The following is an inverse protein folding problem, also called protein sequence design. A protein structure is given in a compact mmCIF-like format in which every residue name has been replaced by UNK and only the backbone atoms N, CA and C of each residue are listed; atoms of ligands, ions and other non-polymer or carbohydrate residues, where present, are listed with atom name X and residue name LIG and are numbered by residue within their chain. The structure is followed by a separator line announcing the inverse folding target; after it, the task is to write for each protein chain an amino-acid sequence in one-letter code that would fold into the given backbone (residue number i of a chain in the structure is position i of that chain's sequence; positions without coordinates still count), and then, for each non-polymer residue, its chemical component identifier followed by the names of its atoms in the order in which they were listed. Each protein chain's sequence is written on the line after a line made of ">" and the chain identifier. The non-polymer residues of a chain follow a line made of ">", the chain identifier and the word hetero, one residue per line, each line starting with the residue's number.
data_IF_141518761147
#
_entry.id   IF_141518761147
#
_cell.length_a   1.000
_cell.length_b   1.000
_cell.length_c   1.000
_cell.angle_alpha   90.00
_cell.angle_beta   90.00
_cell.angle_gamma   90.00
#
_symmetry.space_group_name_H-M   'P 1'
#
loop_
_entity.id
_entity.type
_entity.pdbx_description
1 polymer ?
#
# COMPACT_ATOMS: atom_id res chain seq x y z
N UNK A 1 -35.18 1.06 -1.59
CA UNK A 1 -35.35 -0.55 -1.87
C UNK A 1 -35.47 -1.28 -0.29
N UNK A 2 -36.87 -1.39 -0.23
CA UNK A 2 -36.78 -2.46 1.05
C UNK A 2 -37.36 -4.19 0.97
N UNK A 3 -37.19 -4.37 -0.33
CA UNK A 3 -37.03 -6.00 -0.61
C UNK A 3 -35.52 -6.58 -0.57
N UNK A 4 -35.77 -7.90 -0.22
CA UNK A 4 -34.07 -8.63 0.10
C UNK A 4 -33.79 -9.24 -1.24
N UNK A 5 -32.43 -8.74 -1.26
CA UNK A 5 -31.50 -9.05 -2.54
C UNK A 5 -30.89 -10.12 -1.70
N UNK A 6 -30.88 -11.06 -2.57
CA UNK A 6 -30.22 -12.27 -2.60
C UNK A 6 -29.26 -12.98 -3.65
N UNK A 7 -27.88 -12.84 -3.97
CA UNK A 7 -27.62 -13.85 -5.15
C UNK A 7 -27.18 -15.48 -4.74
N UNK A 8 -27.63 -16.11 -5.68
CA UNK A 8 -27.63 -18.12 -5.04
C UNK A 8 -26.03 -18.18 -6.11
N UNK A 9 -25.50 -17.71 -6.93
CA UNK A 9 -24.48 -18.05 -7.38
C UNK A 9 -23.05 -18.16 -6.83
N UNK A 10 -21.93 -18.56 -7.18
CA UNK A 10 -21.12 -18.85 -6.91
C UNK A 10 -19.91 -18.00 -7.79
N UNK A 11 -20.19 -18.03 -8.95
CA UNK A 11 -19.20 -16.49 -10.02
C UNK A 11 -20.29 -15.26 -9.70
N UNK A 12 -19.54 -14.03 -8.93
CA UNK A 12 -19.65 -13.20 -8.39
C UNK A 12 -20.30 -12.11 -9.43
N UNK A 13 -19.88 -10.73 -9.67
CA UNK A 13 -19.74 -9.36 -10.40
C UNK A 13 -21.17 -8.83 -10.34
N UNK A 14 -22.07 -9.50 -9.09
CA UNK A 14 -23.59 -9.14 -8.76
C UNK A 14 -23.27 -7.46 -8.20
N UNK A 15 -24.31 -6.83 -8.87
CA UNK A 15 -24.43 -5.28 -8.01
C UNK A 15 -26.00 -5.81 -7.28
N UNK A 16 -25.80 -5.23 -6.00
CA UNK A 16 -27.19 -4.83 -5.61
C UNK A 16 -28.17 -3.97 -5.86
N UNK A 17 -27.02 -3.01 -4.86
CA UNK A 17 -28.04 -1.29 -6.02
C UNK A 17 -26.70 -0.76 -6.61
N UNK A 18 -27.22 0.01 -8.09
CA UNK A 18 -26.34 0.50 -8.70
C UNK A 18 -27.18 2.23 -9.18
N UNK A 19 -26.56 2.91 -8.50
CA UNK A 19 -27.25 4.38 -8.86
C UNK A 19 -26.02 5.44 -8.78
N UNK A 20 -26.65 6.66 -9.69
CA UNK A 20 -26.34 7.81 -9.94
C UNK A 20 -26.67 9.11 -9.50
N UNK A 21 -28.15 8.25 -8.42
CA UNK A 21 -28.52 9.50 -7.70
C UNK A 21 -28.49 9.34 -6.22
N UNK A 22 -29.95 9.46 -5.85
CA UNK A 22 -30.10 9.06 -4.09
C UNK A 22 -30.60 7.61 -4.07
N UNK A 23 -30.16 6.62 -2.98
CA UNK A 23 -30.50 5.50 -2.81
C UNK A 23 -30.48 5.05 -1.35
N UNK A 24 -31.70 4.57 -1.19
CA UNK A 24 -32.23 4.59 -0.09
C UNK A 24 -32.25 3.06 0.33
N UNK A 25 -31.61 2.40 1.11
CA UNK A 25 -31.96 0.23 0.87
C UNK A 25 -32.61 0.65 2.54
N UNK A 26 -33.55 -0.15 2.67
CA UNK A 26 -33.79 -1.07 4.23
C UNK A 26 -34.06 -2.55 4.23
N UNK A 27 -33.90 -3.24 2.82
CA UNK A 27 -34.16 -4.68 2.54
C UNK A 27 -32.60 -5.43 3.19
N UNK A 28 -32.35 -6.11 3.21
CA UNK A 28 -31.25 -7.06 3.32
C UNK A 28 -30.42 -7.40 2.42
N UNK A 29 -29.26 -7.28 1.99
CA UNK A 29 -28.85 -7.48 0.44
C UNK A 29 -27.51 -8.59 1.31
N UNK A 30 -27.95 -9.95 0.53
CA UNK A 30 -27.04 -11.07 1.10
C UNK A 30 -26.03 -11.75 -0.21
N UNK A 31 -25.05 -10.99 -0.34
CA UNK A 31 -24.17 -11.67 -1.22
C UNK A 31 -22.97 -12.92 -0.76
N UNK A 32 -23.38 -13.27 0.44
CA UNK A 32 -22.21 -14.48 1.46
C UNK A 32 -21.90 -15.52 0.66
N UNK A 33 -22.80 -16.47 -0.24
CA UNK A 33 -22.36 -17.05 -1.13
C UNK A 33 -21.53 -17.49 -2.51
N UNK A 34 -20.91 -15.67 -2.81
CA UNK A 34 -20.71 -15.13 -4.41
C UNK A 34 -19.46 -14.67 -3.85
N UNK A 35 -18.58 -14.53 -5.41
CA UNK A 35 -17.10 -13.95 -5.26
C UNK A 35 -17.31 -12.65 -6.23
N UNK A 36 -16.39 -11.76 -5.38
CA UNK A 36 -16.70 -10.31 -6.29
C UNK A 36 -18.15 -9.55 -6.39
N UNK A 37 -18.78 -9.60 -5.04
CA UNK A 37 -20.20 -9.34 -5.27
C UNK A 37 -20.06 -7.92 -4.37
N UNK A 38 -21.34 -6.76 -5.43
CA UNK A 38 -21.20 -5.39 -4.58
C UNK A 38 -22.48 -4.93 -4.11
N UNK A 39 -22.51 -4.57 -2.89
CA UNK A 39 -24.12 -4.90 -2.29
C UNK A 39 -24.55 -3.25 -2.89
N UNK A 40 -23.78 -1.83 -2.18
CA UNK A 40 -24.62 -0.81 -2.99
C UNK A 40 -23.37 -0.20 -3.82
N UNK A 41 -23.30 0.53 -4.90
CA UNK A 41 -22.67 1.62 -5.47
C UNK A 41 -22.72 2.42 -6.10
N UNK A 42 -22.65 3.60 -5.86
CA UNK A 42 -22.62 5.22 -5.72
C UNK A 42 -21.87 5.57 -6.73
N UNK A 43 -22.30 6.24 -8.01
CA UNK A 43 -21.60 7.13 -8.15
C UNK A 43 -22.23 8.41 -8.97
N UNK A 44 -21.36 8.93 -9.54
CA UNK A 44 -21.89 10.47 -10.38
C UNK A 44 -21.98 11.11 -9.38
N UNK A 45 -21.14 11.33 -7.79
CA UNK A 45 -22.12 12.59 -7.04
C UNK A 45 -22.73 11.97 -6.35
N UNK A 46 -23.57 10.72 -6.66
CA UNK A 46 -24.98 9.83 -6.02
C UNK A 46 -24.83 9.38 -4.57
N UNK A 47 -25.51 9.21 -3.79
CA UNK A 47 -26.03 9.13 -2.78
C UNK A 47 -26.85 7.86 -2.03
N UNK A 48 -25.93 7.00 -1.42
CA UNK A 48 -26.49 5.26 -0.65
C UNK A 48 -26.76 5.36 0.23
N UNK A 49 -27.81 4.99 1.11
CA UNK A 49 -27.97 4.99 2.75
C UNK A 49 -28.57 3.52 2.78
N UNK A 50 -27.68 2.80 3.71
CA UNK A 50 -27.95 1.48 4.22
C UNK A 50 -28.83 1.48 5.59
N UNK A 51 -29.98 1.20 5.47
CA UNK A 51 -30.62 0.82 7.19
C UNK A 51 -30.49 -0.99 7.27
N UNK A 52 -30.48 -1.42 5.97
CA UNK A 52 -30.58 -3.08 6.60
C UNK A 52 -29.31 -3.91 6.70
N UNK A 53 -29.19 -5.21 6.54
CA UNK A 53 -27.98 -6.15 6.59
C UNK A 53 -27.32 -6.05 5.19
N UNK A 54 -26.30 -5.85 5.24
CA UNK A 54 -25.10 -6.35 3.98
C UNK A 54 -24.47 -7.04 4.25
N UNK A 55 -24.39 -8.11 3.39
CA UNK A 55 -23.38 -9.54 4.18
C UNK A 55 -22.64 -9.65 2.93
N UNK A 56 -21.61 -9.64 2.72
CA UNK A 56 -20.41 -9.60 1.22
C UNK A 56 -19.50 -11.40 1.32
N UNK A 57 -19.63 -11.95 0.27
CA UNK A 57 -19.05 -13.15 0.42
C UNK A 57 -17.37 -12.87 0.16
N UNK A 58 -16.33 -13.73 -0.42
CA UNK A 58 -15.02 -13.63 -0.77
C UNK A 58 -14.52 -12.65 -1.84
N UNK A 59 -13.33 -12.21 -1.71
CA UNK A 59 -12.81 -11.16 -3.26
C UNK A 59 -12.01 -12.54 -3.76
N UNK A 60 -11.75 -12.33 -5.06
CA UNK A 60 -10.97 -12.96 -5.73
C UNK A 60 -10.03 -11.94 -6.62
N UNK A 61 -8.93 -11.72 -5.53
CA UNK A 61 -8.18 -10.79 -5.76
C UNK A 61 -7.22 -10.91 -7.30
N UNK A 62 -6.82 -12.56 -7.37
CA UNK A 62 -6.11 -13.19 -8.78
C UNK A 62 -6.81 -12.70 -10.15
N UNK A 63 -8.14 -12.40 -10.20
CA UNK A 63 -9.37 -12.31 -10.69
C UNK A 63 -9.80 -11.20 -11.26
N UNK A 64 -9.29 -9.91 -10.38
CA UNK A 64 -9.83 -8.51 -9.83
C UNK A 64 -11.18 -8.25 -9.19
N UNK A 65 -11.89 -9.60 -8.90
CA UNK A 65 -12.88 -9.67 -8.24
C UNK A 65 -13.24 -9.38 -6.68
N UNK A 66 -13.46 -7.72 -6.49
CA UNK A 66 -13.70 -7.37 -4.92
C UNK A 66 -15.28 -7.64 -4.63
N UNK A 67 -15.30 -7.94 -3.21
CA UNK A 67 -16.66 -8.22 -2.76
C UNK A 67 -16.65 -6.99 -2.04
N UNK A 68 -17.50 -5.95 -2.00
CA UNK A 68 -17.89 -4.82 -1.22
C UNK A 68 -19.52 -4.40 -0.88
N UNK A 69 -19.14 -3.95 0.56
CA UNK A 69 -20.72 -3.99 0.97
C UNK A 69 -21.16 -2.92 0.43
N UNK A 70 -20.51 -1.48 0.82
CA UNK A 70 -21.25 -0.31 0.31
C UNK A 70 -19.31 0.18 -0.60
N UNK A 71 -19.80 0.74 -1.57
CA UNK A 71 -18.56 1.75 -2.40
C UNK A 71 -19.38 2.82 -3.41
N UNK A 72 -18.55 3.83 -3.08
CA UNK A 72 -18.56 5.22 -3.50
C UNK A 72 -17.25 6.11 -4.52
N UNK A 73 -17.48 6.31 -5.64
CA UNK A 73 -16.86 6.65 -6.71
C UNK A 73 -16.00 5.77 -7.27
N UNK A 74 -14.83 6.10 -8.11
CA UNK A 74 -13.95 4.93 -8.91
C UNK A 74 -12.60 5.95 -8.94
N UNK A 75 -11.57 5.66 -9.40
CA UNK A 75 -10.33 6.54 -9.15
C UNK A 75 -10.64 6.50 -11.07
N UNK A 76 -11.14 6.10 -11.89
CA UNK A 76 -10.99 5.97 -13.59
C UNK A 76 -10.08 5.23 -14.10
N UNK A 77 -10.86 4.70 -15.05
CA UNK A 77 -9.13 4.38 -16.10
C UNK A 77 -9.51 4.80 -17.64
N UNK A 78 -9.30 4.01 -18.44
CA UNK A 78 -8.84 4.74 -19.70
C UNK A 78 -10.53 5.08 -20.65
N UNK A 79 -11.53 4.19 -20.36
CA UNK A 79 -12.63 4.21 -20.86
C UNK A 79 -13.56 4.62 -19.83
N UNK A 80 -13.59 4.67 -18.75
CA UNK A 80 -14.49 4.91 -17.47
C UNK A 80 -13.77 6.75 -16.90
N UNK A 81 -14.69 7.17 -17.08
CA UNK A 81 -13.93 8.41 -16.30
C UNK A 81 -14.10 8.53 -14.31
N UNK A 82 -12.94 8.65 -13.94
CA UNK A 82 -13.36 9.05 -12.45
C UNK A 82 -14.59 9.56 -12.09
N UNK A 83 -14.82 9.21 -11.04
CA UNK A 83 -16.27 9.40 -10.16
C UNK A 83 -16.17 9.55 -8.41
N UNK A 84 -17.48 10.42 -8.14
CA UNK A 84 -17.41 10.81 -6.33
C UNK A 84 -18.35 10.23 -6.53
N UNK A 85 -19.15 10.07 -5.07
CA UNK A 85 -20.59 9.79 -4.37
C UNK A 85 -19.65 9.80 -2.57
N UNK A 86 -21.24 9.30 -1.99
CA UNK A 86 -21.51 9.69 -0.94
C UNK A 86 -21.68 7.85 -0.44
N UNK A 87 -21.78 7.43 0.47
CA UNK A 87 -22.65 6.49 1.34
C UNK A 87 -22.44 5.82 2.86
N UNK A 88 -23.73 5.98 3.00
CA UNK A 88 -23.62 5.84 4.79
C UNK A 88 -24.60 4.40 5.29
N UNK A 89 -23.58 3.94 5.55
CA UNK A 89 -23.72 2.91 6.45
C UNK A 89 -24.82 3.19 7.79
N UNK A 90 -26.61 3.04 8.38
CA UNK A 90 -26.67 3.13 9.00
C UNK A 90 -27.64 1.53 9.80
N UNK A 91 -26.91 0.65 9.07
CA UNK A 91 -26.98 -0.81 9.47
C UNK A 91 -26.14 -1.86 9.82
N UNK A 92 -26.10 -3.05 9.73
CA UNK A 92 -25.16 -3.92 9.79
C UNK A 92 -24.55 -4.12 8.36
N UNK A 93 -23.12 -3.94 8.44
CA UNK A 93 -22.46 -4.86 6.69
C UNK A 93 -21.63 -5.92 7.98
N UNK A 94 -21.43 -7.21 7.05
CA UNK A 94 -21.33 -8.51 7.79
C UNK A 94 -20.06 -9.05 6.40
N UNK A 95 -19.38 -8.91 6.57
CA UNK A 95 -17.78 -8.74 5.44
C UNK A 95 -17.30 -10.16 5.90
N UNK A 96 -17.77 -11.61 5.15
CA UNK A 96 -17.84 -12.38 5.45
C UNK A 96 -16.98 -13.61 4.95
N UNK A 97 -16.23 -13.05 3.69
CA UNK A 97 -14.92 -13.91 2.88
C UNK A 97 -13.77 -12.95 3.01
N UNK A 98 -12.86 -13.55 3.03
CA UNK A 98 -11.32 -13.16 2.73
C UNK A 98 -11.23 -12.19 1.61
N UNK A 99 -10.46 -11.19 2.41
CA UNK A 99 -9.78 -10.00 1.31
C UNK A 99 -11.33 -8.56 0.74
N UNK A 100 -12.20 -9.25 0.98
CA UNK A 100 -13.85 -8.51 1.50
C UNK A 100 -13.38 -7.38 1.70
N UNK A 101 -14.36 -6.18 1.95
CA UNK A 101 -13.98 -5.09 2.11
C UNK A 101 -15.86 -4.66 2.78
N UNK A 102 -15.77 -3.97 3.43
CA UNK A 102 -17.17 -3.22 4.06
C UNK A 102 -17.65 -2.42 3.32
N UNK A 103 -16.67 -1.35 3.73
CA UNK A 103 -17.05 -0.02 2.87
C UNK A 103 -15.60 0.52 1.69
N UNK A 104 -16.34 1.18 0.76
CA UNK A 104 -15.03 1.78 -0.40
C UNK A 104 -15.21 3.05 -0.76
N UNK A 105 -14.27 3.52 -0.77
CA UNK A 105 -14.42 5.07 -1.45
C UNK A 105 -13.10 5.71 -2.16
N UNK A 106 -13.34 6.16 -3.12
CA UNK A 106 -12.66 6.65 -3.92
C UNK A 106 -12.92 8.03 -4.45
N UNK A 107 -11.65 9.03 -4.85
CA UNK A 107 -11.52 10.60 -5.27
C UNK A 107 -11.78 11.61 -4.30
N UNK A 108 -11.57 12.73 -4.76
CA UNK A 108 -12.06 13.66 -3.90
C UNK A 108 -13.29 14.27 -4.01
N UNK A 109 -13.87 14.76 -3.05
CA UNK A 109 -15.56 14.52 -2.55
C UNK A 109 -15.87 13.49 -2.60
N UNK A 110 -15.83 12.23 -2.48
CA UNK A 110 -16.19 11.30 -2.09
C UNK A 110 -16.20 10.98 -0.70
N UNK A 111 -17.31 10.79 -0.04
CA UNK A 111 -17.48 10.22 1.38
C UNK A 111 -17.86 8.87 2.00
N UNK A 112 -17.30 8.34 3.03
CA UNK A 112 -17.93 7.24 3.36
C UNK A 112 -18.06 7.39 4.73
N UNK A 113 -19.42 7.08 5.41
CA UNK A 113 -19.50 7.08 6.97
C UNK A 113 -19.83 5.51 7.06
N UNK A 114 -19.64 5.03 8.31
CA UNK A 114 -20.23 4.55 9.07
C UNK A 114 -20.97 5.14 10.58
N UNK A 115 -22.22 4.59 10.30
CA UNK A 115 -22.56 4.88 12.01
C UNK A 115 -23.41 4.17 12.79
N UNK A 116 -23.43 3.00 12.24
CA UNK A 116 -23.57 1.36 12.72
C UNK A 116 -22.49 0.57 13.00
N UNK A 117 -22.95 -1.02 12.57
CA UNK A 117 -21.56 -1.78 12.34
C UNK A 117 -21.23 -2.10 10.97
N UNK A 118 -20.07 -2.49 11.41
CA UNK A 118 -19.21 -3.45 10.00
C UNK A 118 -18.56 -4.23 10.74
N UNK A 119 -18.91 -5.60 10.99
CA UNK A 119 -18.22 -7.16 11.28
C UNK A 119 -17.82 -7.74 10.25
N UNK A 120 -16.26 -8.01 10.49
CA UNK A 120 -15.28 -8.57 9.88
C UNK A 120 -15.20 -10.09 10.34
N UNK A 121 -16.00 -10.80 9.69
CA UNK A 121 -15.40 -12.54 10.02
C UNK A 121 -14.30 -13.10 9.37
N UNK A 122 -13.77 -12.69 8.66
CA UNK A 122 -12.83 -13.39 8.04
C UNK A 122 -11.58 -12.66 8.03
N UNK A 123 -10.34 -13.45 7.62
CA UNK A 123 -9.12 -13.26 7.61
C UNK A 123 -8.37 -11.90 6.11
N UNK A 124 -7.87 -11.32 6.41
CA UNK A 124 -7.21 -10.40 5.09
C UNK A 124 -8.34 -9.12 4.36
N UNK A 125 -9.37 -9.53 5.47
CA UNK A 125 -10.73 -8.57 5.51
C UNK A 125 -10.27 -6.47 5.87
N UNK A 126 -11.45 -6.30 4.82
CA UNK A 126 -11.14 -4.71 5.63
C UNK A 126 -12.29 -4.27 5.60
N UNK A 127 -12.35 -3.74 6.78
CA UNK A 127 -13.43 -2.64 7.19
C UNK A 127 -13.98 -1.24 5.99
N UNK A 128 -13.01 -0.40 6.57
CA UNK A 128 -13.51 0.63 5.40
C UNK A 128 -11.65 0.96 4.71
N UNK A 129 -12.33 0.85 3.18
CA UNK A 129 -11.36 1.41 2.29
C UNK A 129 -11.46 2.61 1.57
N UNK A 130 -9.89 3.63 1.78
CA UNK A 130 -11.32 5.37 1.35
C UNK A 130 -9.29 5.54 0.69
N UNK A 131 -9.73 6.17 -0.72
CA UNK A 131 -8.65 6.64 -1.19
C UNK A 131 -8.09 7.79 -2.19
N UNK A 132 -7.51 8.04 -2.66
CA UNK A 132 -7.17 9.81 -3.87
C UNK A 132 -8.66 10.69 -3.37
N UNK A 133 -7.72 10.82 -1.77
CA UNK A 133 -8.30 12.12 -0.90
C UNK A 133 -10.07 11.81 -0.60
N UNK A 134 -10.31 10.50 -0.67
CA UNK A 134 -11.32 10.41 -0.47
C UNK A 134 -11.52 10.49 1.57
N UNK A 135 -12.99 10.64 1.86
CA UNK A 135 -13.02 10.48 3.20
C UNK A 135 -13.74 9.81 3.94
N UNK A 136 -12.95 9.28 4.99
CA UNK A 136 -13.94 8.01 5.90
C UNK A 136 -14.15 8.93 7.05
N UNK A 137 -15.52 8.50 7.90
CA UNK A 137 -16.01 9.03 8.74
C UNK A 137 -16.93 7.61 9.67
N UNK A 138 -15.88 7.24 10.87
CA UNK A 138 -16.68 6.20 11.69
C UNK A 138 -17.78 6.98 13.14
N UNK A 139 -18.60 6.72 12.60
CA UNK A 139 -19.41 7.21 14.65
C UNK A 139 -19.61 5.63 14.95
N UNK A 140 -20.03 4.88 14.27
CA UNK A 140 -20.12 3.13 14.92
C UNK A 140 -19.20 2.59 15.29
N UNK A 141 -19.40 0.79 15.29
CA UNK A 141 -18.56 0.05 15.25
C UNK A 141 -17.63 -0.56 14.44
N UNK A 142 -16.65 -0.60 14.29
CA UNK A 142 -15.47 -1.39 13.02
C UNK A 142 -14.88 -2.80 14.29
N UNK A 143 -15.30 -3.55 14.20
CA UNK A 143 -14.86 -4.74 14.94
C UNK A 143 -14.54 -6.49 14.35
N UNK A 144 -14.14 -6.67 15.04
CA UNK A 144 -14.21 -8.62 14.36
C UNK A 144 -14.87 -9.11 15.04
N UNK A 145 -15.40 -10.45 14.05
CA UNK A 145 -16.35 -10.90 14.44
C UNK A 145 -16.40 -12.64 15.31
N UNK A 146 -15.46 -13.00 14.53
CA UNK A 146 -14.51 -14.04 14.51
C UNK A 146 -13.30 -14.48 15.19
N UNK A 147 -12.70 -15.32 15.98
CA UNK A 147 -12.03 -15.39 16.83
C UNK A 147 -10.81 -16.10 15.62
N UNK A 148 -9.65 -16.10 15.63
CA UNK A 148 -8.55 -16.69 15.69
C UNK A 148 -8.52 -15.90 13.90
N UNK A 149 -8.55 -14.76 13.73
CA UNK A 149 -8.07 -14.10 12.45
C UNK A 149 -6.98 -13.52 12.05
N UNK A 150 -6.40 -13.49 11.03
CA UNK A 150 -4.84 -12.84 10.85
C UNK A 150 -5.13 -11.91 9.85
N UNK A 151 -4.39 -10.57 9.74
CA UNK A 151 -3.98 -9.73 8.55
C UNK A 151 -5.42 -8.50 8.64
N UNK A 152 -6.43 -8.29 9.24
CA UNK A 152 -7.45 -8.00 9.35
C UNK A 152 -7.45 -6.15 9.99
N UNK A 153 -7.54 -5.44 8.71
CA UNK A 153 -7.52 -4.30 8.99
C UNK A 153 -8.50 -3.47 9.24
N UNK A 154 -9.33 -2.67 10.20
CA UNK A 154 -10.50 -1.70 10.84
C UNK A 154 -10.36 -1.11 9.42
N UNK A 155 -9.38 0.59 9.55
CA UNK A 155 -9.56 0.82 8.10
C UNK A 155 -8.40 0.92 7.44
N UNK A 156 -8.74 1.46 6.06
CA UNK A 156 -7.36 1.66 4.94
C UNK A 156 -7.40 3.37 4.57
N UNK A 157 -6.18 3.62 4.28
CA UNK A 157 -6.28 5.18 4.59
C UNK A 157 -4.80 5.65 2.76
N UNK A 158 -5.69 5.34 1.83
CA UNK A 158 -4.58 5.56 0.99
C UNK A 158 -4.22 6.87 0.54
N UNK A 159 -3.62 7.79 -0.70
CA UNK A 159 -2.94 9.15 -0.53
C UNK A 159 -4.02 10.10 -0.06
N UNK A 160 -3.85 10.87 0.37
CA UNK A 160 -4.71 12.25 0.88
C UNK A 160 -5.89 12.23 1.45
N UNK A 161 -6.36 10.69 1.49
CA UNK A 161 -7.55 10.31 2.34
C UNK A 161 -7.29 10.54 3.43
N UNK A 162 -8.72 10.66 4.22
CA UNK A 162 -9.16 10.80 5.97
C UNK A 162 -9.86 10.00 6.91
N UNK A 163 -9.29 9.78 7.65
CA UNK A 163 -10.20 9.20 8.60
C UNK A 163 -10.59 10.45 9.89
N UNK A 164 -12.06 10.59 10.06
CA UNK A 164 -12.66 10.98 11.55
C UNK A 164 -13.09 9.84 12.24
N UNK A 165 -12.34 9.35 12.99
CA UNK A 165 -13.13 8.65 14.03
C UNK A 165 -13.57 8.46 15.41
N UNK A 166 -15.02 8.79 15.23
CA UNK A 166 -15.62 9.50 16.65
C UNK A 166 -16.30 8.17 17.53
N UNK A 167 -16.24 6.83 16.65
CA UNK A 167 -16.51 5.74 17.24
C UNK A 167 -15.30 4.67 17.69
N UNK A 168 -15.95 3.41 17.36
CA UNK A 168 -14.52 2.39 17.71
C UNK A 168 -14.41 1.30 16.85
N UNK A 169 -13.12 1.16 16.77
CA UNK A 169 -12.63 0.04 16.05
C UNK A 169 -11.75 -0.74 17.08
N UNK A 170 -12.21 -2.18 16.89
CA UNK A 170 -11.92 -3.03 17.63
C UNK A 170 -11.81 -4.14 16.63
N UNK A 171 -10.09 -5.11 16.62
CA UNK A 171 -9.54 -5.63 15.77
C UNK A 171 -8.99 -6.40 16.60
N UNK A 172 -9.05 -7.75 16.46
CA UNK A 172 -8.68 -8.98 17.11
C UNK A 172 -8.09 -10.25 16.06
N UNK A 173 -6.97 -9.89 15.87
CA UNK A 173 -6.41 -10.95 15.21
C UNK A 173 -4.94 -10.99 15.23
N UNK A 174 -4.09 -12.26 14.70
CA UNK A 174 -2.54 -12.07 14.22
C UNK A 174 -2.10 -10.44 13.10
N UNK A 175 -1.17 -10.20 13.31
CA UNK A 175 -0.67 -9.41 11.78
C UNK A 175 -1.78 -8.15 11.21
N UNK A 176 -2.56 -7.83 12.56
CA UNK A 176 -4.22 -6.95 12.49
C UNK A 176 -3.70 -5.45 12.27
N UNK A 177 -4.29 -4.81 11.97
CA UNK A 177 -3.87 -3.28 12.12
C UNK A 177 -5.62 -2.52 12.05
N UNK A 178 -5.35 -1.68 13.11
CA UNK A 178 -6.44 -0.84 13.60
C UNK A 178 -7.26 0.26 12.59
N UNK A 179 -5.84 0.95 12.36
CA UNK A 179 -5.70 1.75 10.97
C UNK A 179 -4.36 1.60 10.29
N UNK A 180 -4.06 1.72 8.68
CA UNK A 180 -3.39 1.28 8.04
C UNK A 180 -3.15 2.17 6.93
N UNK A 181 -2.18 3.33 7.27
CA UNK A 181 -1.96 4.69 6.39
C UNK A 181 -1.04 4.89 5.71
N UNK A 182 -1.81 4.18 4.35
CA UNK A 182 -0.96 4.38 2.91
C UNK A 182 -0.97 5.90 2.26
N UNK A 183 -0.56 6.82 3.44
CA UNK A 183 -0.39 8.23 3.34
C UNK A 183 -1.63 9.13 3.02
N UNK A 184 -2.73 8.45 4.08
CA UNK A 184 -3.78 9.04 4.88
C UNK A 184 -3.72 9.65 6.20
N UNK A 185 -4.48 10.38 6.79
CA UNK A 185 -4.51 10.77 8.10
C UNK A 185 -5.49 10.34 9.04
N UNK A 186 -5.46 10.41 10.50
CA UNK A 186 -6.59 10.44 11.28
C UNK A 186 -6.48 10.85 12.54
N UNK A 187 -8.12 11.72 12.50
CA UNK A 187 -8.45 12.32 13.70
C UNK A 187 -9.22 11.64 14.31
N UNK A 188 -8.57 11.38 15.49
CA UNK A 188 -9.03 9.99 16.24
C UNK A 188 -10.07 10.36 17.95
N UNK A 189 -11.13 10.86 17.53
CA UNK A 189 -11.63 10.93 18.56
C UNK A 189 -12.73 10.17 19.81
N UNK A 190 -12.67 8.97 19.14
CA UNK A 190 -13.15 7.70 19.64
C UNK A 190 -12.22 7.06 19.78
N UNK A 191 -12.22 5.68 20.01
CA UNK A 191 -11.02 4.42 20.42
C UNK A 191 -11.18 3.77 19.14
N UNK A 192 -9.23 3.14 19.07
CA UNK A 192 -8.84 2.16 18.21
C UNK A 192 -8.16 1.22 19.32
N UNK A 193 -8.77 -0.19 19.13
CA UNK A 193 -8.26 -1.03 19.74
C UNK A 193 -8.15 -2.53 18.79
N UNK A 194 -6.29 -2.63 19.37
CA UNK A 194 -5.89 -3.78 18.43
C UNK A 194 -5.33 -4.86 19.64
N UNK A 195 -5.87 -6.30 19.22
CA UNK A 195 -5.12 -7.51 19.96
C UNK A 195 -4.81 -8.60 19.27
N UNK A 196 -4.02 -9.28 19.74
CA UNK A 196 -3.03 -10.34 18.99
C UNK A 196 -1.53 -10.01 18.45
N UNK A 197 -0.91 -11.46 18.15
CA UNK A 197 0.71 -10.92 18.10
C UNK A 197 0.74 -10.35 16.51
N UNK A 198 1.91 -9.36 16.65
CA UNK A 198 2.29 -8.42 15.48
C UNK A 198 1.04 -7.73 15.51
N UNK A 199 0.34 -7.59 15.78
CA UNK A 199 -0.86 -6.25 15.15
C UNK A 199 -0.75 -4.61 15.94
N UNK A 200 -0.66 -3.97 14.97
CA UNK A 200 -0.89 -2.30 15.98
C UNK A 200 -2.01 -1.60 15.60
N UNK A 201 -2.48 -0.67 16.27
CA UNK A 201 -3.71 0.11 16.20
C UNK A 201 -3.24 1.35 15.40
N UNK A 202 -2.21 1.28 15.05
CA UNK A 202 -2.17 2.49 13.62
C UNK A 202 -0.75 1.88 13.12
N UNK A 203 -0.69 1.79 11.87
CA UNK A 203 0.92 1.16 10.89
C UNK A 203 0.92 1.93 9.98
N UNK A 204 1.90 2.70 9.25
CA UNK A 204 2.04 3.62 8.30
C UNK A 204 3.53 2.97 7.87
N UNK A 205 3.44 2.89 6.39
CA UNK A 205 4.66 2.41 5.17
C UNK A 205 5.33 3.54 5.66
N UNK A 206 5.76 4.39 6.06
CA UNK A 206 6.44 5.77 6.20
C UNK A 206 7.09 5.73 7.59
N UNK A 207 6.81 4.59 8.53
CA UNK A 207 6.70 4.77 10.12
C UNK A 207 7.78 4.71 10.44
N UNK A 208 8.71 4.21 9.72
CA UNK A 208 10.11 3.43 10.19
C UNK A 208 11.32 4.05 9.26
N UNK A 209 12.26 4.46 9.93
CA UNK A 209 13.72 5.23 8.91
C UNK A 209 14.04 4.35 8.17
N UNK A 210 14.68 4.80 6.88
CA UNK A 210 15.04 3.48 5.75
C UNK A 210 16.77 4.05 6.17
N UNK A 211 17.34 4.67 6.91
CA UNK A 211 18.62 5.34 7.52
C UNK A 211 19.07 4.06 7.16
N UNK A 212 20.51 3.94 6.64
CA UNK A 212 21.57 2.36 6.53
C UNK A 212 22.81 3.12 6.53
N UNK A 213 23.74 2.44 7.24
CA UNK A 213 24.60 2.64 7.70
C UNK A 213 25.68 0.90 7.14
N UNK A 214 26.86 1.49 6.92
CA UNK A 214 27.76 0.31 6.18
C UNK A 214 29.35 0.89 6.04
N UNK A 215 30.06 0.69 7.20
CA UNK A 215 31.60 1.20 7.55
C UNK A 215 31.46 2.69 8.02
N UNK A 216 32.41 3.56 7.18
CA UNK A 216 32.12 5.21 6.88
C UNK A 216 30.94 5.94 6.39
N UNK A 217 30.08 5.01 5.65
CA UNK A 217 29.19 5.83 4.40
C UNK A 217 27.91 5.48 5.90
N UNK A 218 27.01 6.25 5.75
CA UNK A 218 25.84 6.87 6.38
C UNK A 218 24.64 7.37 5.55
N UNK A 219 23.53 6.55 5.10
CA UNK A 219 22.31 7.42 4.44
C UNK A 219 21.35 7.34 5.31
N UNK A 220 21.41 8.90 5.76
CA UNK A 220 20.64 9.00 6.28
C UNK A 220 19.02 9.47 6.02
N UNK A 221 18.50 8.94 6.19
CA UNK A 221 16.83 8.56 5.72
C UNK A 221 15.94 8.58 6.89
N UNK A 222 15.16 10.08 7.68
CA UNK A 222 14.57 9.33 8.95
C UNK A 222 13.37 8.86 8.33
N UNK A 223 12.58 8.25 9.40
CA UNK A 223 10.67 8.19 9.00
C UNK A 223 10.19 9.34 8.41
N UNK A 224 9.66 9.37 6.99
CA UNK A 224 8.91 10.43 6.30
C UNK A 224 9.71 11.43 5.88
N UNK A 225 10.83 10.95 5.28
CA UNK A 225 11.82 12.24 4.84
C UNK A 225 11.63 12.27 3.41
N UNK A 226 11.86 13.73 3.23
CA UNK A 226 11.78 13.85 1.29
C UNK A 226 12.32 13.96 0.73
N UNK A 227 13.96 13.60 1.67
CA UNK A 227 15.49 13.51 1.18
C UNK A 227 16.50 13.21 1.79
N UNK A 228 16.87 12.23 1.35
CA UNK A 228 17.52 11.40 2.28
C UNK A 228 19.28 12.46 2.50
N UNK A 229 20.27 12.43 3.42
CA UNK A 229 21.78 13.02 3.53
C UNK A 229 22.57 12.09 3.37
N UNK A 230 23.63 11.79 2.54
CA UNK A 230 24.52 10.90 2.63
C UNK A 230 25.77 11.28 3.35
N UNK A 231 26.30 10.78 4.33
CA UNK A 231 27.73 11.28 4.88
C UNK A 231 28.67 10.33 4.86
N UNK A 232 30.03 10.23 4.40
CA UNK A 232 31.01 9.81 4.20
C UNK A 232 32.56 9.95 5.08
N UNK A 233 32.26 9.45 6.28
CA UNK A 233 34.04 9.99 7.34
C UNK A 233 32.81 10.76 8.27
N UNK A 234 31.96 10.90 8.42
CA UNK A 234 31.52 12.52 9.16
C UNK A 234 31.02 13.34 8.57
N UNK A 235 31.62 13.40 7.08
CA UNK A 235 31.44 14.83 6.41
C UNK A 235 30.37 14.61 5.22
N UNK A 236 29.20 15.32 4.90
CA UNK A 236 28.26 15.24 4.64
C UNK A 236 28.39 15.54 2.60
N UNK A 237 28.09 14.77 2.14
CA UNK A 237 28.29 15.03 0.65
C UNK A 237 27.14 14.68 -0.21
N UNK A 238 27.26 15.77 -1.58
CA UNK A 238 26.40 15.98 -2.46
C UNK A 238 26.09 14.90 -3.60
N UNK A 239 25.10 14.14 -3.48
CA UNK A 239 24.82 12.85 -4.68
C UNK A 239 24.68 13.75 -6.15
N UNK A 240 25.44 13.20 -6.93
CA UNK A 240 24.69 13.41 -8.67
C UNK A 240 23.85 12.38 -9.02
N UNK A 241 22.43 13.43 -9.46
CA UNK A 241 21.04 13.17 -9.83
C UNK A 241 21.75 12.61 -11.26
N UNK A 242 21.08 11.23 -11.49
CA UNK A 242 21.38 10.12 -12.88
C UNK A 242 19.61 10.30 -13.33
N UNK A 243 19.28 10.73 -14.76
CA UNK A 243 18.21 10.83 -15.53
C UNK A 243 17.92 10.12 -16.82
N UNK A 244 16.63 9.29 -16.91
CA UNK A 244 16.57 8.31 -18.08
C UNK A 244 16.63 9.14 -19.34
N UNK A 245 16.87 8.43 -20.64
CA UNK A 245 16.26 8.46 -21.76
C UNK A 245 15.61 6.98 -22.00
N UNK A 246 14.20 6.95 -22.72
CA UNK A 246 13.43 6.40 -22.96
C UNK A 246 13.70 5.39 -23.55
N UNK A 247 14.00 3.33 -22.78
CA UNK A 247 13.10 2.39 -24.15
C UNK A 247 12.54 1.37 -22.99
N UNK A 248 11.90 0.32 -23.50
CA UNK A 248 11.02 -0.94 -23.26
C UNK A 248 11.58 -1.90 -21.69
N UNK A 249 10.55 -2.45 -21.04
CA UNK A 249 10.78 -2.81 -19.72
C UNK A 249 11.02 -5.11 -19.80
N UNK A 250 12.08 -4.97 -19.12
CA UNK A 250 12.17 -6.70 -19.14
C UNK A 250 11.21 -7.23 -17.61
N UNK A 251 11.13 -8.74 -17.25
CA UNK A 251 10.47 -8.94 -16.60
C UNK A 251 11.67 -10.20 -15.78
N UNK A 252 11.07 -10.37 -14.11
CA UNK A 252 12.01 -11.27 -13.11
C UNK A 252 10.90 -12.64 -12.84
N UNK A 253 11.58 -13.76 -12.55
CA UNK A 253 11.25 -14.72 -11.84
C UNK A 253 11.54 -15.21 -10.40
N UNK A 254 10.42 -15.96 -9.44
CA UNK A 254 10.15 -16.25 -8.49
C UNK A 254 10.48 -17.01 -7.41
N UNK A 255 11.24 -17.26 -6.80
CA UNK A 255 11.39 -18.57 -5.00
C UNK A 255 11.96 -17.25 -4.04
N UNK A 256 10.84 -17.21 -3.13
CA UNK A 256 11.03 -15.38 -2.58
C UNK A 256 11.33 -14.11 -4.07
N UNK A 257 10.64 -13.12 -3.85
CA UNK A 257 10.52 -12.37 -5.13
C UNK A 257 11.50 -11.18 -5.07
N UNK A 258 12.80 -11.24 -5.43
CA UNK A 258 13.43 -10.32 -5.69
C UNK A 258 12.96 -9.34 -6.82
N UNK A 259 12.52 -8.69 -6.44
CA UNK A 259 12.44 -7.82 -7.69
C UNK A 259 13.60 -6.93 -8.01
N UNK A 260 14.17 -7.14 -9.29
CA UNK A 260 15.90 -6.69 -10.04
C UNK A 260 15.76 -4.95 -10.24
N UNK A 261 15.72 -3.90 -9.48
CA UNK A 261 15.29 -2.63 -9.92
C UNK A 261 16.39 -2.11 -11.27
N UNK A 262 16.34 -2.21 -12.11
CA UNK A 262 17.32 -1.90 -12.69
C UNK A 262 17.62 -0.12 -12.79
N UNK A 263 18.89 0.57 -12.74
CA UNK A 263 18.83 1.76 -12.72
C UNK A 263 20.18 2.30 -13.60
N UNK A 264 20.21 1.66 -14.93
CA UNK A 264 21.08 1.66 -16.42
C UNK A 264 20.78 3.52 -16.67
N UNK A 265 19.67 3.62 -16.28
CA UNK A 265 18.75 4.55 -17.18
C UNK A 265 18.72 4.38 -19.04
N UNK A 266 18.96 2.82 -18.66
CA UNK A 266 18.89 2.53 -20.61
C UNK A 266 17.85 1.35 -20.68
N UNK A 267 17.45 0.30 -19.75
CA UNK A 267 17.20 -0.95 -19.98
C UNK A 267 16.36 -0.83 -18.16
N UNK A 268 14.84 -1.15 -17.93
CA UNK A 268 14.15 -1.11 -16.80
C UNK A 268 13.40 -2.36 -16.54
N UNK A 269 13.02 -3.12 -15.51
CA UNK A 269 12.88 -4.22 -15.37
C UNK A 269 11.08 -3.95 -14.93
N UNK A 270 10.14 -4.75 -15.07
CA UNK A 270 8.41 -4.62 -14.25
C UNK A 270 8.51 -5.32 -13.08
N UNK A 271 7.43 -4.69 -12.38
CA UNK A 271 6.58 -5.52 -11.57
C UNK A 271 6.24 -6.78 -11.77
N UNK A 272 6.03 -7.88 -10.91
CA UNK A 272 5.02 -8.65 -11.17
C UNK A 272 3.31 -8.48 -10.95
N UNK A 273 2.49 -8.23 -11.99
CA UNK A 273 1.18 -8.23 -11.31
C UNK A 273 0.71 -9.37 -10.78
N UNK A 274 0.11 -8.57 -9.43
CA UNK A 274 -0.26 -9.55 -8.97
C UNK A 274 0.44 -10.38 -7.67
N UNK A 275 1.65 -9.36 -7.65
CA UNK A 275 2.55 -9.88 -6.71
C UNK A 275 2.23 -10.44 -4.75
N UNK A 276 1.10 -10.35 -4.28
CA UNK A 276 0.38 -10.31 -3.03
C UNK A 276 -0.15 -11.68 -2.87
N UNK A 277 -0.72 -12.31 -4.59
CA UNK A 277 -0.85 -13.79 -4.28
C UNK A 277 0.08 -14.75 -4.35
N UNK A 278 1.68 -13.87 -4.42
CA UNK A 278 2.42 -14.68 -4.50
C UNK A 278 3.32 -14.97 -3.22
N UNK A 279 3.57 -14.08 -2.69
CA UNK A 279 4.39 -13.72 -1.67
C UNK A 279 3.56 -12.52 -0.51
N UNK A 280 3.81 -12.37 0.83
CA UNK A 280 3.57 -11.72 1.77
C UNK A 280 4.71 -10.41 1.78
N UNK A 281 6.06 -10.86 1.25
CA UNK A 281 7.40 -10.45 1.79
C UNK A 281 7.70 -9.81 0.22
N UNK A 282 8.67 -9.33 0.22
CA UNK A 282 9.31 -9.16 -1.58
C UNK A 282 10.31 -8.23 -1.39
N UNK A 283 11.25 -8.33 -1.87
CA UNK A 283 12.91 -7.65 -2.03
C UNK A 283 12.74 -6.46 -2.86
N UNK A 284 12.99 -5.88 -2.98
CA UNK A 284 14.06 -4.47 -3.91
C UNK A 284 15.55 -4.73 -4.07
N UNK A 285 16.05 -5.21 -5.09
CA UNK A 285 17.34 -5.72 -5.64
C UNK A 285 17.76 -4.10 -6.37
N UNK A 286 18.52 -3.38 -5.51
CA UNK A 286 18.93 -1.97 -6.80
C UNK A 286 20.31 -2.30 -7.77
N UNK A 287 20.10 -2.05 -8.77
CA UNK A 287 21.01 -2.31 -9.65
C UNK A 287 22.16 -1.31 -9.83
N UNK A 288 23.61 -1.13 -9.83
CA UNK A 288 24.58 -0.16 -9.65
C UNK A 288 24.85 0.15 -10.98
N UNK A 289 23.88 0.24 -12.15
CA UNK A 289 23.68 0.25 -13.18
C UNK A 289 24.04 1.99 -13.70
N UNK A 290 23.82 2.77 -12.31
CA UNK A 290 23.64 4.30 -12.76
C UNK A 290 24.59 4.81 -12.44
N UNK A 291 25.77 3.67 -11.99
CA UNK A 291 27.40 4.30 -11.76
C UNK A 291 27.95 3.64 -13.41
N UNK A 292 27.75 3.53 -13.82
CA UNK A 292 27.91 3.68 -15.38
C UNK A 292 27.76 5.29 -15.97
N UNK A 293 26.84 5.48 -15.61
CA UNK A 293 26.77 7.35 -16.21
C UNK A 293 27.60 8.51 -15.30
N UNK A 294 27.79 8.01 -14.11
CA UNK A 294 28.85 9.35 -13.59
C UNK A 294 30.00 8.18 -12.90
N UNK A 295 30.80 9.58 -12.82
CA UNK A 295 32.20 8.74 -11.68
C UNK A 295 32.19 9.08 -10.42
N UNK A 296 30.81 9.47 -9.86
CA UNK A 296 30.45 9.89 -9.29
C UNK A 296 30.23 8.92 -8.02
N UNK A 297 30.71 8.69 -6.50
CA UNK A 297 30.57 7.95 -5.44
C UNK A 297 29.48 7.82 -4.48
N UNK A 298 28.30 9.17 -4.94
CA UNK A 298 27.48 9.14 -4.52
C UNK A 298 26.15 9.57 -5.59
N UNK A 299 25.13 8.85 -5.46
CA UNK A 299 24.32 8.70 -6.51
C UNK A 299 22.91 8.91 -5.85
N UNK A 300 21.83 10.09 -6.77
CA UNK A 300 20.53 10.17 -6.03
C UNK A 300 19.79 9.58 -7.79
N UNK A 301 19.16 8.41 -7.64
CA UNK A 301 17.81 7.81 -8.87
C UNK A 301 16.66 8.73 -8.52
N UNK A 302 16.04 9.81 -8.84
CA UNK A 302 14.82 9.98 -8.87
C UNK A 302 13.86 10.32 -10.19
N UNK A 303 14.44 9.15 -10.93
CA UNK A 303 13.35 9.37 -12.25
C UNK A 303 12.11 8.55 -12.26
N UNK A 304 10.87 8.71 -12.16
CA UNK A 304 9.66 8.32 -12.53
C UNK A 304 9.80 6.93 -13.22
N UNK A 305 10.62 7.24 -14.33
CA UNK A 305 10.40 5.91 -15.43
C UNK A 305 11.06 4.66 -14.69
N UNK A 306 12.19 4.88 -13.65
CA UNK A 306 12.60 3.84 -12.96
C UNK A 306 11.68 3.53 -12.07
N UNK A 307 11.14 4.70 -10.90
CA UNK A 307 10.35 4.06 -9.92
C UNK A 307 9.12 3.63 -10.18
N UNK A 308 8.68 4.08 -11.05
CA UNK A 308 7.17 3.96 -11.26
C UNK A 308 6.35 2.31 -11.25
N UNK A 309 7.32 1.27 -11.94
CA UNK A 309 7.00 0.40 -11.74
C UNK A 309 6.99 -0.45 -10.47
N UNK A 310 7.77 0.14 -9.86
CA UNK A 310 7.93 -0.70 -8.32
C UNK A 310 6.99 -0.23 -7.63
N UNK A 311 6.52 1.12 -7.38
CA UNK A 311 6.07 2.11 -6.83
C UNK A 311 4.29 1.69 -6.95
N UNK A 312 3.80 1.09 -8.28
CA UNK A 312 2.53 0.43 -8.61
C UNK A 312 2.36 -0.86 -8.04
N UNK A 313 3.29 -1.49 -8.30
CA UNK A 313 3.39 -2.86 -7.11
C UNK A 313 3.13 -2.80 -5.79
N UNK A 314 4.01 -1.85 -4.62
CA UNK A 314 4.19 -1.46 -3.43
C UNK A 314 2.74 -1.37 -3.06
N UNK A 315 2.10 -0.11 -4.05
CA UNK A 315 0.49 0.36 -3.54
C UNK A 315 -0.16 -0.96 -3.96
N UNK A 316 -0.47 -1.52 -4.97
CA UNK A 316 -1.19 -2.50 -5.29
C UNK A 316 -1.56 -4.13 -4.76
N UNK A 317 -0.01 -4.13 -4.86
CA UNK A 317 0.26 -5.58 -4.86
C UNK A 317 -0.61 -6.50 -3.37
N UNK A 318 -0.40 -6.10 -1.79
CA UNK A 318 -0.37 -6.67 -0.71
C UNK A 318 0.43 -6.91 -0.21
N UNK A 319 1.18 -6.80 -0.48
CA UNK A 319 2.82 -7.18 -0.29
C UNK A 319 2.97 -6.45 1.34
N UNK A 320 3.26 -7.02 2.84
CA UNK A 320 2.93 -6.31 3.59
C UNK A 320 4.00 -6.54 4.28
N UNK A 321 5.50 -6.30 3.25
CA UNK A 321 7.07 -5.96 3.85
C UNK A 321 7.90 -6.35 2.65
N UNK A 322 8.59 -4.79 2.23
CA UNK A 322 9.61 -4.64 1.66
C UNK A 322 11.09 -4.30 2.24
N UNK A 323 11.73 -5.27 1.84
CA UNK A 323 13.44 -4.83 1.97
C UNK A 323 14.09 -4.26 0.61
N UNK A 324 14.80 -3.55 0.78
CA UNK A 324 15.67 -3.13 -0.09
C UNK A 324 16.69 -2.52 0.13
N UNK A 325 17.89 -3.34 -0.94
CA UNK A 325 19.03 -3.20 -1.02
C UNK A 325 19.68 -3.00 -2.01
N UNK A 326 20.93 -3.34 -1.92
CA UNK A 326 21.84 -3.09 -3.31
C UNK A 326 22.24 -4.50 -4.10
N UNK A 327 21.91 -4.74 -5.10
CA UNK A 327 22.35 -5.45 -6.01
C UNK A 327 24.11 -5.76 -5.37
N UNK A 328 25.16 -4.96 -5.54
CA UNK A 328 26.20 -4.86 -5.19
C UNK A 328 26.65 -4.97 -3.65
N UNK A 329 27.92 -5.91 -3.88
CA UNK A 329 28.61 -5.68 -2.80
C UNK A 329 28.86 -4.44 -1.83
N UNK A 330 29.48 -3.75 -3.02
CA UNK A 330 30.08 -2.85 -3.03
C UNK A 330 29.72 -1.08 -3.22
N UNK A 331 28.12 -0.98 -3.14
CA UNK A 331 26.95 -0.29 -2.94
C UNK A 331 26.07 -0.27 -1.86
N UNK A 332 26.02 0.59 -1.05
CA UNK A 332 24.55 0.84 0.20
C UNK A 332 23.70 1.56 -0.84
N UNK A 333 22.46 1.49 -0.89
CA UNK A 333 21.50 2.06 -1.10
C UNK A 333 20.14 2.26 0.04
N UNK A 334 19.69 3.67 -0.24
CA UNK A 334 18.09 3.57 0.58
C UNK A 334 17.52 4.25 -0.13
N UNK A 335 15.92 4.03 -0.21
CA UNK A 335 15.10 5.06 -0.70
C UNK A 335 14.65 6.22 0.38
N UNK A 336 14.22 7.03 -0.31
CA UNK A 336 13.15 7.71 0.57
C UNK A 336 11.83 7.61 0.10
N UNK A 337 10.50 7.81 1.08
CA UNK A 337 9.30 7.68 0.36
C UNK A 337 8.59 8.75 0.90
N UNK A 338 7.58 9.08 -0.19
CA UNK A 338 6.50 10.08 0.16
C UNK A 338 5.78 9.74 1.35
N UNK A 339 5.95 10.99 2.16
CA UNK A 339 4.96 10.67 2.73
C UNK A 339 3.38 10.43 3.03
N UNK A 340 2.74 11.05 2.12
CA UNK A 340 1.60 10.89 1.79
C UNK A 340 1.04 9.62 0.73
N UNK A 341 1.92 8.78 0.09
CA UNK A 341 1.41 7.81 -0.43
C UNK A 341 2.49 6.10 0.15
N UNK A 342 3.83 6.46 0.77
CA UNK A 342 4.41 5.66 0.60
C UNK A 342 5.33 4.92 -0.73
N UNK A 343 5.50 5.37 -1.38
CA UNK A 343 6.10 5.68 -3.07
C UNK A 343 7.73 6.18 -2.44
N UNK A 344 8.15 5.20 -3.52
CA UNK A 344 9.33 5.67 -3.45
C UNK A 344 9.64 6.84 -4.31
N UNK A 345 10.53 7.96 -3.49
CA UNK A 345 10.65 9.28 -4.12
C UNK A 345 12.06 9.35 -4.94
N UNK A 346 12.93 8.75 -4.43
CA UNK A 346 14.49 9.00 -4.37
C UNK A 346 14.72 7.62 -3.94
N UNK A 347 15.86 6.99 -4.55
CA UNK A 347 17.30 6.14 -3.95
C UNK A 347 18.42 6.56 -4.31
N UNK A 348 19.29 6.96 -2.79
CA UNK A 348 20.27 7.49 -2.49
C UNK A 348 20.79 6.26 -2.71
N UNK A 349 22.69 6.07 -3.30
CA UNK A 349 23.45 5.53 -3.72
C UNK A 349 24.77 5.67 -3.13
N UNK A 350 25.44 5.18 -2.26
CA UNK A 350 27.01 5.34 -2.02
C UNK A 350 28.24 4.40 -1.89
N UNK A 351 28.73 4.57 -2.80
CA UNK A 351 30.18 3.78 -3.08
C UNK A 351 30.37 2.98 -1.77
N UNK A 352 30.91 1.86 -1.04
CA UNK A 352 31.04 1.85 0.11
C UNK A 352 33.07 1.40 -0.31
N UNK A 353 33.46 1.80 0.31
CA UNK A 353 35.33 1.86 0.24
C UNK A 353 35.53 0.92 0.09
N UNK A 354 36.63 0.26 -1.17
CA UNK A 354 37.78 -1.31 -0.75
C UNK A 354 38.02 -1.59 0.42
N UNK A 355 38.36 -0.72 1.10
CA UNK A 355 39.32 -0.77 1.65
C UNK A 355 38.18 -1.40 3.42
N UNK A 356 36.93 -1.16 2.92
CA UNK A 356 36.00 -1.71 4.34
C UNK A 356 36.37 -3.27 4.75
N UNK A 357 36.66 -3.55 3.20
CA UNK A 357 36.74 -5.32 3.38
C UNK A 357 38.07 -5.72 3.31
N UNK A 358 39.01 -5.49 3.65
CA UNK A 358 40.82 -5.43 4.17
C UNK A 358 40.68 -5.94 5.07
N UNK A 359 41.10 -7.28 5.26
CA UNK A 359 40.96 -8.05 6.76
C UNK A 359 42.64 -7.86 6.68
N UNK A 360 43.83 -7.26 6.45
CA UNK A 360 44.75 -7.13 6.99
C UNK A 360 45.88 -5.97 6.03
N UNK A 361 47.23 -5.85 6.17
CA UNK A 361 47.68 -4.21 6.03
C UNK A 361 47.82 -4.23 4.67
N UNK A 362 48.06 -5.83 4.17
CA UNK A 362 48.57 -5.71 2.71
C UNK A 362 47.47 -5.84 1.38
N UNK A 363 46.26 -6.38 1.86
CA UNK A 363 45.02 -5.64 1.66
C UNK A 363 44.68 -4.64 1.72
N UNK A 364 44.56 -3.89 2.57
CA UNK A 364 44.27 -2.40 2.92
C UNK A 364 44.87 -1.67 1.45
N UNK A 365 46.39 -2.08 1.49
CA UNK A 365 46.69 -1.04 0.69
C UNK A 365 46.33 -0.74 -0.90
N UNK A 366 46.10 -2.66 -1.29
CA UNK A 366 45.72 -2.47 -2.54
C UNK A 366 44.31 -2.09 -2.79
N UNK A 367 43.76 -2.45 -1.64
CA UNK A 367 41.99 -1.68 -1.75
C UNK A 367 41.75 -0.09 -1.87
N UNK A 368 43.24 0.54 -1.10
CA UNK A 368 42.93 1.96 -1.19
C UNK A 368 43.55 2.40 -2.69
N UNK A 369 44.49 1.32 -3.55
CA UNK A 369 45.13 1.23 -4.63
C UNK A 369 43.83 1.25 -5.52
N UNK A 370 42.73 0.48 -5.39
CA UNK A 370 41.27 0.60 -5.86
C UNK A 370 41.13 1.69 -5.63
N UNK A 371 40.67 2.00 -4.61
CA UNK A 371 39.72 3.15 -4.25
C UNK A 371 40.19 4.37 -5.41
N UNK A 372 41.51 4.50 -5.46
CA UNK A 372 42.33 6.14 -5.78
C UNK A 372 41.76 5.92 -7.42
N UNK A 373 41.83 4.85 -8.02
CA UNK A 373 41.94 4.65 -9.20
C UNK A 373 40.07 4.42 -9.83
N UNK A 374 39.30 3.33 -9.25
CA UNK A 374 37.88 3.45 -9.26
C UNK A 374 36.80 3.79 -8.53
#
# INVERSE_FOLDING_TARGET
>A
NSTNIASTGTTGKNYGIYSSSQANNSGNIDFSNGVGNLGIYMVNGGTGRNSGTITVGASDVSNELFSVGMAAGYIGDKTTAATTGAIENNGTINVNGEYSIGMYGAQSGTTVTNNKDIVLNASNTTGIYVENNAKAVNNGSIRTGASGLSNVTGVVLGPGSTLTNNGTINISGTASKGALLKGGTIANYGSITVSGAGSKETDSLNSTPTTKILGPITINAPAGASTATITANGVTVTPTVVKTAARNPITVSANSIGLYVNTSGKDYTKSITGLGNLTSEADLIIGTEASQSTTSKYIQVNDNKILDPYNNAILSSGVSKWDIYSGSLTWITTPTLDPGTGKLTNLYMAKVPYTEWAADRNTYNFADGLEQRY
#
